data_IF_528916900096
#
_entry.id   IF_528916900096
#
_cell.length_a   1.000
_cell.length_b   1.000
_cell.length_c   1.000
_cell.angle_alpha   90.00
_cell.angle_beta   90.00
_cell.angle_gamma   90.00
#
_symmetry.space_group_name_H-M   'P 1'
#
loop_
_entity.id
_entity.type
_entity.pdbx_description
1 polymer ?
#
# COMPACT_ATOMS: atom_id res chain seq x y z
N UNK A 1 -17.67 -46.16 -48.80
CA UNK A 1 -17.24 -44.50 -48.93
C UNK A 1 -18.28 -44.06 -47.62
N UNK A 2 -17.73 -43.13 -46.95
CA UNK A 2 -18.29 -42.12 -46.07
C UNK A 2 -18.73 -42.60 -44.47
N UNK A 3 -18.80 -42.37 -43.78
CA UNK A 3 -17.47 -40.98 -43.21
C UNK A 3 -17.98 -41.50 -41.96
N UNK A 4 -16.86 -41.31 -41.11
CA UNK A 4 -16.76 -41.46 -39.21
C UNK A 4 -17.20 -39.65 -38.93
N UNK A 5 -17.48 -39.79 -38.03
CA UNK A 5 -18.00 -38.60 -37.47
C UNK A 5 -17.17 -38.69 -36.07
N UNK A 6 -16.26 -37.64 -36.21
CA UNK A 6 -15.11 -37.32 -35.16
C UNK A 6 -16.25 -35.82 -34.61
N UNK A 7 -16.74 -36.06 -32.84
CA UNK A 7 -17.23 -35.38 -32.42
C UNK A 7 -16.05 -34.48 -31.56
N UNK A 8 -15.09 -33.64 -31.88
CA UNK A 8 -14.58 -32.46 -31.07
C UNK A 8 -15.13 -31.66 -30.22
N UNK A 9 -14.71 -32.47 -28.91
CA UNK A 9 -15.37 -31.86 -27.74
C UNK A 9 -14.35 -30.35 -27.53
N UNK A 10 -14.60 -29.56 -27.49
CA UNK A 10 -13.32 -28.20 -27.35
C UNK A 10 -14.00 -27.78 -25.71
N UNK A 11 -12.99 -28.01 -25.01
CA UNK A 11 -13.51 -28.15 -23.45
C UNK A 11 -12.69 -26.30 -23.71
N UNK A 12 -14.06 -25.40 -23.75
CA UNK A 12 -13.90 -23.90 -23.29
C UNK A 12 -13.44 -23.90 -21.55
N UNK A 13 -12.69 -23.71 -21.09
CA UNK A 13 -12.09 -23.31 -20.27
C UNK A 13 -12.32 -21.72 -19.72
N UNK A 14 -13.44 -21.21 -20.19
CA UNK A 14 -13.56 -19.95 -19.76
C UNK A 14 -12.70 -19.51 -17.80
N UNK A 15 -11.74 -19.22 -18.14
CA UNK A 15 -11.02 -18.67 -16.91
C UNK A 15 -11.95 -17.46 -16.97
N UNK A 16 -13.12 -17.56 -16.34
CA UNK A 16 -13.73 -16.20 -15.28
C UNK A 16 -12.69 -15.59 -14.29
N UNK A 17 -11.13 -14.62 -15.31
CA UNK A 17 -10.48 -14.04 -14.30
C UNK A 17 -12.02 -12.79 -13.40
N UNK A 18 -12.12 -13.66 -12.20
CA UNK A 18 -12.94 -13.20 -11.37
C UNK A 18 -11.71 -11.58 -11.20
N UNK A 19 -13.02 -10.23 -11.84
CA UNK A 19 -12.61 -8.96 -11.47
C UNK A 19 -12.76 -8.82 -9.86
N UNK A 20 -11.53 -8.60 -9.39
CA UNK A 20 -11.14 -8.52 -7.99
C UNK A 20 -11.15 -7.26 -8.04
N UNK A 21 -12.15 -6.52 -6.80
CA UNK A 21 -12.25 -5.64 -6.59
C UNK A 21 -11.56 -4.97 -5.71
N UNK A 22 -10.95 -3.40 -6.27
CA UNK A 22 -10.03 -2.56 -5.57
C UNK A 22 -9.94 -2.54 -4.06
N UNK A 23 -11.29 -2.96 -3.12
CA UNK A 23 -11.02 -3.38 -1.59
C UNK A 23 -10.54 -4.56 -1.47
N UNK A 24 -9.87 -5.58 -2.26
CA UNK A 24 -9.06 -6.82 -1.98
C UNK A 24 -7.66 -6.86 -2.26
N UNK A 25 -7.95 -5.48 -2.86
CA UNK A 25 -6.04 -5.12 -3.36
C UNK A 25 -5.09 -4.73 -2.10
N UNK A 26 -3.90 -4.58 -2.25
CA UNK A 26 -3.62 -3.60 -1.29
C UNK A 26 -1.71 -2.78 -1.76
N UNK A 27 -1.48 -1.63 -1.11
CA UNK A 27 -0.44 -1.30 -1.52
C UNK A 27 0.82 -1.67 -0.01
N UNK A 28 2.06 -1.86 -0.56
CA UNK A 28 2.91 -1.70 0.45
C UNK A 28 4.06 -0.87 0.19
N UNK A 29 5.25 -0.50 1.08
CA UNK A 29 6.20 -0.49 0.24
C UNK A 29 7.41 -1.84 0.89
N UNK A 30 8.66 -1.86 0.08
CA UNK A 30 9.90 -2.62 0.39
C UNK A 30 10.71 -1.59 1.47
N UNK A 31 11.80 -2.43 1.58
CA UNK A 31 12.69 -1.38 2.27
C UNK A 31 13.67 -0.80 1.51
N UNK A 32 13.53 -1.04 -0.10
CA UNK A 32 14.22 -0.28 -0.78
C UNK A 32 13.24 1.09 -1.56
N UNK A 33 12.40 1.63 -0.25
CA UNK A 33 11.38 2.28 -1.03
C UNK A 33 10.60 2.35 -2.28
N UNK A 34 10.18 1.04 -2.72
CA UNK A 34 9.67 1.02 -4.03
C UNK A 34 8.42 0.73 -3.42
N UNK A 35 7.24 1.40 -4.04
CA UNK A 35 5.59 0.81 -3.93
C UNK A 35 5.38 -0.39 -4.96
N UNK A 36 4.73 -1.18 -4.04
CA UNK A 36 4.56 -2.63 -4.49
C UNK A 36 2.51 -2.64 -4.45
N UNK A 37 2.35 -2.97 -5.65
CA UNK A 37 0.74 -3.01 -5.74
C UNK A 37 0.27 -4.15 -6.02
N UNK A 38 -0.51 -4.90 -5.25
CA UNK A 38 -0.57 -6.65 -4.97
C UNK A 38 -2.02 -6.93 -5.24
N UNK A 39 -2.75 -7.65 -5.95
CA UNK A 39 -3.75 -7.58 -6.38
C UNK A 39 -4.67 -6.94 -7.86
N UNK A 40 -3.74 -6.52 -8.48
CA UNK A 40 -4.24 -5.43 -9.74
C UNK A 40 -4.58 -5.98 -10.50
N UNK A 41 -5.56 -6.31 -11.30
CA UNK A 41 -6.13 -6.62 -12.44
C UNK A 41 -5.31 -8.47 -12.36
N UNK A 42 -5.25 -9.35 -11.07
CA UNK A 42 -5.07 -10.45 -10.72
C UNK A 42 -3.53 -10.54 -10.81
N UNK A 43 -2.69 -9.58 -10.63
CA UNK A 43 -1.44 -9.29 -10.93
C UNK A 43 -1.04 -8.57 -9.84
N UNK A 44 -0.08 -8.73 -9.59
CA UNK A 44 1.37 -7.91 -8.63
C UNK A 44 2.25 -6.95 -9.42
N UNK A 45 2.76 -5.73 -8.89
CA UNK A 45 3.28 -4.87 -9.66
C UNK A 45 4.24 -4.27 -9.13
N UNK A 46 5.58 -4.04 -9.27
CA UNK A 46 6.60 -3.14 -8.74
C UNK A 46 6.36 -1.26 -9.05
N UNK A 47 6.13 -0.93 -9.16
CA UNK A 47 6.24 0.80 -9.56
C UNK A 47 7.26 1.46 -9.04
N UNK A 48 8.14 0.94 -8.15
CA UNK A 48 9.64 2.05 -8.15
C UNK A 48 9.39 3.10 -7.22
N UNK A 49 10.49 3.47 -7.11
CA UNK A 49 10.55 4.64 -6.10
C UNK A 49 9.49 5.92 -6.68
N UNK A 50 9.37 7.08 -5.69
CA UNK A 50 8.68 7.83 -5.81
C UNK A 50 8.88 9.13 -7.17
N UNK A 51 10.55 9.54 -7.32
CA UNK A 51 10.96 9.76 -8.88
C UNK A 51 10.15 9.08 -9.90
N UNK A 52 9.60 8.45 -9.98
CA UNK A 52 9.03 7.61 -11.08
C UNK A 52 7.70 7.36 -11.20
N UNK A 53 7.03 7.89 -10.32
CA UNK A 53 5.55 7.36 -10.24
C UNK A 53 5.00 8.67 -11.20
N UNK A 54 5.59 9.67 -11.66
CA UNK A 54 5.04 10.60 -12.41
C UNK A 54 5.74 10.40 -14.17
N UNK A 55 6.36 9.25 -14.03
CA UNK A 55 6.85 9.21 -16.01
C UNK A 55 5.94 8.87 -16.48
N UNK A 56 5.02 7.81 -15.79
CA UNK A 56 4.12 7.21 -16.96
C UNK A 56 4.50 6.06 -17.70
N UNK A 57 5.80 5.21 -17.08
CA UNK A 57 6.38 4.40 -17.77
C UNK A 57 5.32 2.66 -16.82
N UNK A 58 5.24 1.79 -17.11
CA UNK A 58 4.74 0.78 -16.74
C UNK A 58 5.28 0.36 -16.26
N UNK A 59 4.57 -0.18 -14.59
CA UNK A 59 5.41 -1.12 -13.64
C UNK A 59 6.04 -2.27 -13.62
N UNK A 60 6.54 -2.37 -13.51
CA UNK A 60 7.12 -4.13 -13.31
C UNK A 60 6.28 -5.36 -13.30
N UNK A 61 5.80 -6.36 -13.47
CA UNK A 61 5.16 -7.70 -13.26
C UNK A 61 5.59 -8.17 -12.53
N UNK A 62 5.39 -8.65 -11.30
CA UNK A 62 6.42 -9.27 -9.91
C UNK A 62 5.32 -10.25 -9.61
N UNK A 63 4.46 -10.96 -10.20
CA UNK A 63 3.55 -11.95 -9.95
C UNK A 63 3.86 -13.20 -10.56
N UNK A 64 3.87 -14.03 -8.76
CA UNK A 64 4.23 -15.05 -8.77
C UNK A 64 3.55 -15.91 -8.32
N UNK A 65 4.21 -17.04 -7.98
CA UNK A 65 3.09 -18.07 -7.92
C UNK A 65 3.09 -18.23 -6.23
N UNK A 66 1.77 -18.45 -5.72
CA UNK A 66 1.95 -19.14 -4.34
C UNK A 66 0.90 -17.58 -3.91
N UNK A 67 1.03 -16.90 -4.31
CA UNK A 67 0.16 -15.43 -4.29
C UNK A 67 -1.74 -15.87 -3.66
N UNK A 68 -1.92 -14.73 -2.71
CA UNK A 68 -3.34 -14.67 -2.63
C UNK A 68 -3.98 -14.70 -3.35
N UNK A 69 -5.41 -15.61 -3.23
CA UNK A 69 -6.39 -14.79 -4.59
C UNK A 69 -6.81 -13.13 -4.64
N UNK A 70 -6.92 -13.01 -3.53
CA UNK A 70 -6.83 -11.33 -3.47
C UNK A 70 -8.67 -11.47 -3.61
N UNK A 71 -9.05 -11.88 -2.90
CA UNK A 71 -10.74 -11.96 -2.56
C UNK A 71 -11.36 -11.83 -2.08
N UNK A 72 -10.77 -11.52 -0.52
CA UNK A 72 -10.94 -10.97 0.70
C UNK A 72 -11.50 -9.72 0.69
N UNK A 73 -12.67 -9.58 1.95
CA UNK A 73 -13.09 -8.09 1.76
C UNK A 73 -12.18 -7.11 2.95
N UNK A 74 -11.44 -7.43 3.43
CA UNK A 74 -10.58 -6.40 4.85
C UNK A 74 -8.82 -7.18 4.97
N UNK A 75 -8.55 -6.63 3.28
CA UNK A 75 -7.35 -7.27 2.89
C UNK A 75 -6.22 -6.06 3.16
N UNK A 76 -5.33 -6.34 4.18
CA UNK A 76 -4.54 -5.55 5.09
C UNK A 76 -2.94 -6.06 4.48
N UNK A 77 -1.93 -5.27 4.16
CA UNK A 77 -0.83 -5.27 3.84
C UNK A 77 0.04 -4.67 4.81
N UNK A 78 1.47 -4.85 5.28
CA UNK A 78 2.22 -4.68 6.10
C UNK A 78 3.54 -4.69 6.16
N UNK A 79 4.36 -4.30 6.00
CA UNK A 79 6.44 -4.25 6.08
C UNK A 79 6.54 -4.51 7.17
N UNK A 80 7.34 -5.70 6.86
CA UNK A 80 7.97 -6.41 8.12
C UNK A 80 9.12 -5.87 7.89
N UNK A 81 10.13 -4.58 8.37
CA UNK A 81 11.12 -4.20 7.89
C UNK A 81 12.26 -4.74 7.49
N UNK A 82 12.68 -5.35 8.97
CA UNK A 82 13.72 -5.71 9.17
C UNK A 82 14.15 -7.15 7.92
N UNK A 83 12.96 -7.62 7.59
CA UNK A 83 13.21 -8.81 6.83
C UNK A 83 12.89 -8.62 5.30
N UNK A 84 12.03 -7.30 5.11
CA UNK A 84 11.90 -7.12 3.68
C UNK A 84 10.69 -7.99 2.96
N UNK A 85 9.78 -8.08 4.07
CA UNK A 85 8.51 -8.80 3.54
C UNK A 85 7.24 -8.35 4.07
N UNK A 86 6.43 -8.35 2.68
CA UNK A 86 5.27 -7.89 3.11
C UNK A 86 3.73 -9.19 4.03
N UNK A 87 3.59 -9.08 4.45
CA UNK A 87 2.38 -9.01 5.29
C UNK A 87 0.98 -9.13 4.84
N UNK A 88 0.43 -9.78 4.16
CA UNK A 88 -0.94 -9.48 3.66
C UNK A 88 -1.99 -10.91 4.54
N UNK A 89 -2.89 -10.03 4.87
CA UNK A 89 -4.01 -10.70 5.87
C UNK A 89 -5.52 -10.28 5.15
N UNK A 90 -6.52 -11.44 5.42
CA UNK A 90 -7.25 -11.33 4.89
C UNK A 90 -7.77 -10.99 3.32
N UNK A 91 -6.77 -11.40 3.02
CA UNK A 91 -6.40 -11.79 1.38
C UNK A 91 -7.52 -12.46 0.48
N UNK A 92 -7.24 -13.76 1.31
CA UNK A 92 -8.03 -14.45 0.95
C UNK A 92 -9.44 -15.26 1.67
N UNK A 93 -10.53 -15.46 1.23
CA UNK A 93 -11.75 -15.32 1.55
C UNK A 93 -11.96 -16.76 1.90
N UNK A 94 -11.38 -17.57 1.94
CA UNK A 94 -11.38 -19.59 2.11
C UNK A 94 -10.61 -19.49 2.97
N UNK A 95 -9.42 -18.98 3.62
CA UNK A 95 -8.70 -18.95 4.23
C UNK A 95 -8.52 -17.65 5.01
N UNK A 96 -9.24 -17.30 5.49
CA UNK A 96 -9.09 -15.76 6.36
C UNK A 96 -8.07 -15.85 7.36
N UNK A 97 -7.37 -16.84 8.08
CA UNK A 97 -6.40 -17.11 9.53
C UNK A 97 -4.90 -16.99 8.50
N UNK A 98 -4.94 -17.60 7.21
CA UNK A 98 -3.57 -17.36 6.99
C UNK A 98 -3.12 -16.00 6.82
N UNK A 99 -1.56 -16.07 6.94
CA UNK A 99 -0.58 -15.07 6.35
C UNK A 99 -0.01 -15.08 5.29
N UNK A 100 -0.17 -14.30 4.31
CA UNK A 100 0.63 -14.34 2.94
C UNK A 100 1.53 -13.55 3.39
N UNK A 101 2.53 -14.09 2.94
CA UNK A 101 3.95 -13.58 2.93
C UNK A 101 4.65 -13.45 1.39
N UNK A 102 5.20 -12.15 1.08
CA UNK A 102 5.35 -11.84 -0.03
C UNK A 102 7.21 -11.33 0.60
N UNK A 103 8.20 -11.90 -0.04
CA UNK A 103 9.71 -11.98 0.25
C UNK A 103 10.27 -10.67 -1.15
N UNK A 104 10.34 -9.42 -0.61
CA UNK A 104 10.63 -8.34 -1.95
C UNK A 104 11.72 -8.68 -2.71
N UNK A 105 12.69 -9.53 -1.79
CA UNK A 105 14.06 -9.68 -2.68
C UNK A 105 14.24 -10.70 -3.78
N UNK A 106 13.68 -11.51 -3.10
CA UNK A 106 13.05 -13.10 -3.60
C UNK A 106 11.87 -12.64 -5.10
N UNK A 107 11.05 -12.47 -5.03
CA UNK A 107 9.89 -12.02 -5.42
C UNK A 107 9.28 -13.15 -5.57
N UNK A 108 9.01 -13.61 -4.38
CA UNK A 108 8.16 -15.09 -3.85
C UNK A 108 7.50 -14.99 -3.16
N UNK A 109 6.22 -15.76 -3.26
CA UNK A 109 5.32 -15.87 -2.19
C UNK A 109 5.30 -17.34 -1.49
N UNK A 110 4.78 -17.13 -0.30
CA UNK A 110 4.55 -18.20 0.92
C UNK A 110 3.60 -18.02 1.76
N UNK A 111 2.48 -18.49 2.16
CA UNK A 111 1.54 -18.76 2.72
C UNK A 111 1.80 -19.66 4.48
N UNK A 112 2.10 -18.70 5.40
CA UNK A 112 2.09 -19.22 7.05
C UNK A 112 0.32 -19.54 7.48
N UNK A 113 0.32 -21.07 7.71
CA UNK A 113 -0.61 -20.78 8.31
C UNK A 113 -0.57 -20.99 10.02
N UNK A 114 -1.95 -20.33 10.12
CA UNK A 114 -1.99 -19.77 11.53
C UNK A 114 -2.98 -21.12 12.50
N UNK A 115 -3.15 -20.86 14.03
CA UNK A 115 -4.31 -21.03 14.50
C UNK A 115 -4.57 -20.38 15.08
N UNK A 116 -5.83 -19.79 14.59
CA UNK A 116 -7.15 -18.96 15.56
C UNK A 116 -7.00 -18.93 16.58
N UNK A 117 -7.92 -20.25 17.12
CA UNK A 117 -8.59 -19.74 18.51
C UNK A 117 -9.65 -19.82 18.73
N UNK A 118 -9.54 -18.52 19.38
CA UNK A 118 -11.25 -17.83 19.42
C UNK A 118 -10.79 -16.25 18.63
N UNK A 119 -9.94 -16.33 18.10
CA UNK A 119 -9.60 -15.05 17.17
C UNK A 119 -10.65 -15.04 16.13
N UNK A 120 -11.39 -14.41 15.72
CA UNK A 120 -12.34 -14.04 14.96
C UNK A 120 -11.58 -13.38 13.94
N UNK A 121 -11.22 -13.96 12.82
CA UNK A 121 -10.47 -13.46 11.41
C UNK A 121 -10.76 -13.11 10.15
N UNK A 122 -12.49 -12.68 10.50
CA UNK A 122 -13.28 -12.28 9.82
C UNK A 122 -13.91 -10.62 10.05
N UNK A 123 -13.14 -10.61 10.87
CA UNK A 123 -13.55 -9.42 11.81
C UNK A 123 -12.67 -8.59 12.47
N UNK A 124 -11.46 -7.53 12.17
CA UNK A 124 -10.51 -7.62 13.33
C UNK A 124 -9.64 -6.23 12.58
N UNK A 125 -9.08 -5.17 13.16
CA UNK A 125 -8.00 -4.33 12.69
C UNK A 125 -7.02 -4.95 13.37
N UNK A 126 -5.54 -4.58 12.50
CA UNK A 126 -4.42 -4.70 12.62
C UNK A 126 -3.29 -3.62 12.66
N UNK A 127 -2.36 -3.92 13.08
CA UNK A 127 -0.66 -3.30 13.34
C UNK A 127 0.51 -4.63 13.29
N UNK A 128 1.34 -4.34 12.81
CA UNK A 128 2.59 -5.01 12.75
C UNK A 128 3.49 -4.35 13.51
N UNK A 129 3.92 -4.43 14.37
CA UNK A 129 5.17 -3.85 15.54
C UNK A 129 6.31 -4.16 14.60
N UNK A 130 6.94 -2.78 14.58
CA UNK A 130 8.31 -2.42 14.01
C UNK A 130 9.28 -3.51 14.39
N UNK A 131 9.85 -3.34 15.80
CA UNK A 131 10.54 -3.81 16.47
C UNK A 131 10.74 -5.19 16.79
N UNK A 132 9.37 -5.78 17.10
CA UNK A 132 9.61 -7.63 17.59
C UNK A 132 8.65 -8.42 16.39
N UNK A 133 8.31 -7.60 15.48
CA UNK A 133 7.66 -8.09 14.30
C UNK A 133 6.28 -8.96 14.97
N UNK A 134 5.74 -8.50 15.32
CA UNK A 134 4.33 -9.18 16.07
C UNK A 134 3.39 -8.27 15.44
N UNK A 135 2.21 -9.41 14.97
CA UNK A 135 1.35 -9.16 14.58
C UNK A 135 0.39 -8.30 15.77
N UNK A 136 -0.60 -7.51 16.16
CA UNK A 136 -1.48 -7.20 16.80
C UNK A 136 -3.01 -7.28 16.37
N UNK A 137 -3.83 -7.44 17.05
CA UNK A 137 -4.93 -7.03 16.46
C UNK A 137 -6.68 -6.99 17.24
N UNK A 138 -6.77 -6.36 17.06
CA UNK A 138 -8.28 -6.16 17.90
C UNK A 138 -9.52 -7.28 17.13
N UNK A 139 -10.32 -7.43 18.14
CA UNK A 139 -11.29 -8.00 17.20
C UNK A 139 -12.33 -8.85 18.68
N UNK A 140 -13.73 -8.15 17.68
CA UNK A 140 -15.05 -8.23 18.72
C UNK A 140 -14.57 -7.97 20.49
N UNK A 141 -13.37 -6.80 20.83
CA UNK A 141 -13.24 -6.02 22.00
C UNK A 141 -12.07 -7.03 22.85
N UNK A 142 -11.78 -8.15 22.13
CA UNK A 142 -10.17 -8.79 22.58
C UNK A 142 -9.33 -7.99 21.93
N UNK A 143 -8.04 -8.08 22.13
CA UNK A 143 -6.59 -7.92 21.55
C UNK A 143 -6.11 -9.32 21.53
N UNK A 144 -5.36 -9.54 20.11
CA UNK A 144 -4.47 -10.63 20.01
C UNK A 144 -3.27 -10.50 19.40
N UNK A 145 -2.38 -11.22 19.17
CA UNK A 145 -1.16 -11.42 18.86
C UNK A 145 -0.53 -12.02 18.25
N UNK A 146 0.20 -12.33 17.27
CA UNK A 146 0.79 -13.36 16.24
C UNK A 146 2.17 -13.17 16.37
N UNK A 147 3.14 -13.71 16.89
CA UNK A 147 4.39 -13.48 16.65
C UNK A 147 5.30 -14.00 15.30
N UNK A 148 5.36 -13.04 14.42
CA UNK A 148 5.85 -13.58 12.85
C UNK A 148 7.38 -13.94 13.33
N UNK A 149 8.44 -13.49 14.34
CA UNK A 149 9.61 -13.90 14.60
C UNK A 149 10.38 -13.24 13.06
N UNK A 150 11.47 -14.12 12.61
CA UNK A 150 12.18 -13.23 11.40
C UNK A 150 11.77 -13.96 10.22
N UNK A 151 10.56 -14.23 9.86
CA UNK A 151 9.96 -15.05 8.71
C UNK A 151 9.85 -14.00 7.71
N UNK A 152 10.63 -14.06 6.75
CA UNK A 152 10.99 -14.10 4.96
C UNK A 152 10.06 -14.65 3.98
N UNK A 153 9.90 -16.35 4.55
CA UNK A 153 8.59 -17.14 4.09
C UNK A 153 7.95 -18.01 5.62
N UNK A 154 6.87 -18.92 5.27
CA UNK A 154 6.48 -19.86 5.80
C UNK A 154 7.23 -20.68 5.94
N UNK A 155 6.49 -21.16 7.31
CA UNK A 155 7.75 -22.10 7.96
C UNK A 155 6.51 -23.81 8.32
N UNK A 156 7.06 -24.84 8.50
CA UNK A 156 6.11 -25.61 8.10
C UNK A 156 5.00 -26.08 9.05
N UNK A 157 5.12 -25.28 10.42
CA UNK A 157 4.11 -25.09 11.38
C UNK A 157 3.24 -24.41 12.10
N UNK A 158 2.14 -24.43 12.07
CA UNK A 158 0.96 -22.60 12.20
C UNK A 158 1.38 -22.50 13.42
N UNK A 159 1.51 -21.21 13.37
CA UNK A 159 1.44 -19.91 14.68
C UNK A 159 0.33 -19.92 14.73
N UNK A 160 0.42 -20.10 16.28
CA UNK A 160 -1.07 -19.70 16.96
C UNK A 160 -1.27 -18.41 17.24
N UNK A 161 -2.25 -17.69 17.29
CA UNK A 161 -2.99 -16.65 17.55
C UNK A 161 -2.83 -16.34 19.41
N UNK A 162 -2.25 -15.38 20.06
CA UNK A 162 -2.23 -15.35 21.07
C UNK A 162 -2.90 -14.56 21.87
N UNK A 163 -4.04 -14.92 22.77
CA UNK A 163 -4.85 -13.78 23.64
C UNK A 163 -4.32 -12.73 24.19
N UNK A 164 -4.03 -11.28 24.15
CA UNK A 164 -3.76 -10.29 24.86
C UNK A 164 -5.06 -10.01 26.01
N UNK A 165 -5.86 -10.16 26.13
CA UNK A 165 -6.83 -9.89 27.12
C UNK A 165 -8.13 -9.19 26.28
N UNK A 166 -8.79 -8.51 27.43
CA UNK A 166 -9.83 -8.07 26.54
C UNK A 166 -9.03 -6.22 26.74
N UNK A 167 -9.68 -5.32 25.56
CA UNK A 167 -9.05 -3.78 25.27
C UNK A 167 -9.77 -3.53 26.36
N UNK A 168 -9.08 -2.76 27.31
CA UNK A 168 -9.39 -1.46 27.86
C UNK A 168 -10.04 -0.18 27.23
N UNK A 169 -10.73 -0.40 26.33
CA UNK A 169 -11.32 0.77 25.27
C UNK A 169 -12.86 0.45 24.80
N UNK A 170 -13.49 1.40 24.74
CA UNK A 170 -15.00 1.30 24.19
C UNK A 170 -14.80 1.17 22.74
N UNK A 171 -15.46 -0.71 22.97
CA UNK A 171 -15.23 -1.13 21.26
C UNK A 171 -16.70 -1.11 21.04
N UNK A 172 -17.81 -1.19 21.17
CA UNK A 172 -19.54 -0.95 20.99
C UNK A 172 -19.55 0.55 20.21
N UNK A 173 -20.38 -0.09 19.09
CA UNK A 173 -19.71 0.83 17.91
C UNK A 173 -18.88 1.38 17.13
N UNK A 174 -17.87 0.73 17.50
CA UNK A 174 -16.36 1.17 17.30
C UNK A 174 -15.53 0.30 16.12
N UNK A 175 -15.53 1.11 15.02
CA UNK A 175 -14.62 0.58 13.87
C UNK A 175 -13.13 0.98 14.36
N UNK A 176 -12.29 0.15 14.55
CA UNK A 176 -10.95 0.29 15.01
C UNK A 176 -10.45 1.06 14.01
N UNK A 177 -9.45 2.05 14.66
CA UNK A 177 -8.31 2.70 13.75
C UNK A 177 -7.47 2.49 14.15
N UNK A 178 -6.20 2.00 14.15
CA UNK A 178 -4.80 1.30 14.41
C UNK A 178 -3.49 2.31 13.79
N UNK A 179 -2.51 2.55 14.35
CA UNK A 179 -1.25 3.11 13.63
C UNK A 179 -0.23 2.76 15.32
N UNK A 180 0.61 2.30 14.60
CA UNK A 180 1.76 2.30 15.79
C UNK A 180 3.19 3.39 15.63
N UNK A 181 3.59 3.87 16.88
CA UNK A 181 4.85 4.44 16.50
C UNK A 181 5.11 4.48 18.51
N UNK A 182 6.60 4.27 18.55
CA UNK A 182 7.50 4.17 19.42
C UNK A 182 7.18 2.94 20.36
N UNK A 183 6.91 1.61 19.23
CA UNK A 183 6.43 0.40 20.41
C UNK A 183 4.80 0.62 20.72
N UNK A 184 3.60 1.34 20.43
CA UNK A 184 2.80 1.84 21.16
C UNK A 184 2.16 2.05 19.98
N UNK A 185 0.40 0.91 20.10
CA UNK A 185 -0.35 1.45 19.31
C UNK A 185 -1.32 2.49 19.87
N UNK A 186 -1.69 3.34 18.63
CA UNK A 186 -2.75 4.19 19.26
C UNK A 186 -4.17 4.05 18.09
N UNK A 187 -5.39 4.13 19.27
CA UNK A 187 -6.46 3.95 18.72
C UNK A 187 -7.17 5.00 18.69
N UNK A 188 -7.36 5.42 17.40
CA UNK A 188 -7.99 6.52 16.87
C UNK A 188 -9.74 6.87 16.86
N UNK A 189 -10.19 7.46 16.90
CA UNK A 189 -11.92 7.95 17.10
C UNK A 189 -12.78 7.20 17.96
N UNK A 190 -12.02 6.64 19.02
CA UNK A 190 -12.54 5.49 20.19
C UNK A 190 -13.82 6.37 20.57
N UNK A 191 -15.10 5.72 20.50
CA UNK A 191 -16.30 6.14 21.43
C UNK A 191 -15.85 6.96 22.89
N UNK A 192 -16.24 8.42 22.94
CA UNK A 192 -16.16 8.88 24.31
C UNK A 192 -14.73 9.42 24.25
N UNK A 193 -13.87 9.75 23.80
CA UNK A 193 -12.34 10.15 23.80
C UNK A 193 -12.26 11.25 22.69
N UNK A 194 -12.24 12.60 22.86
CA UNK A 194 -12.40 13.72 22.89
C UNK A 194 -11.73 14.04 21.25
N UNK A 195 -11.63 14.85 20.65
CA UNK A 195 -10.66 15.07 19.13
C UNK A 195 -9.77 15.66 19.91
N UNK A 196 -8.63 15.16 18.87
CA UNK A 196 -7.04 15.45 19.16
C UNK A 196 -6.78 14.20 20.30
N UNK A 197 -7.44 13.40 20.61
CA UNK A 197 -6.91 12.60 21.76
C UNK A 197 -6.85 11.15 21.08
N UNK A 198 -5.51 10.83 21.88
CA UNK A 198 -5.57 8.97 21.29
C UNK A 198 -6.27 8.04 22.47
N UNK A 199 -6.84 7.02 22.73
CA UNK A 199 -6.22 5.81 23.49
C UNK A 199 -4.78 4.70 22.89
N UNK A 200 -4.17 4.61 23.54
CA UNK A 200 -2.60 3.37 24.11
C UNK A 200 -2.61 2.47 24.23
N UNK A 201 -1.73 1.55 23.74
CA UNK A 201 -1.88 0.44 24.24
C UNK A 201 -0.05 0.47 24.01
N UNK A 202 0.33 0.27 25.18
CA UNK A 202 1.80 -0.10 25.00
C UNK A 202 2.09 -1.64 24.63
N UNK A 203 2.89 -2.03 24.05
CA UNK A 203 3.30 -3.82 23.98
C UNK A 203 3.54 -4.70 24.88
N UNK A 204 2.49 -4.31 26.10
CA UNK A 204 2.53 -5.20 27.19
C UNK A 204 1.45 -4.80 28.14
N UNK A 205 0.82 -3.11 28.41
CA UNK A 205 -0.32 -2.95 29.38
C UNK A 205 -1.24 -1.78 28.24
N UNK A 206 -2.36 -1.48 28.99
CA UNK A 206 -3.02 -0.11 27.70
C UNK A 206 -2.38 1.37 28.92
N UNK A 207 -3.08 2.31 28.29
CA UNK A 207 -2.46 3.39 28.90
C UNK A 207 -3.93 3.67 30.03
N UNK A 208 -3.61 4.57 31.18
CA UNK A 208 -5.17 4.69 31.50
C UNK A 208 -5.67 5.89 31.03
N UNK A 209 -5.25 6.42 30.68
CA UNK A 209 -5.72 7.88 30.10
C UNK A 209 -5.49 8.34 28.69
N UNK A 210 -6.31 8.91 28.35
CA UNK A 210 -5.81 9.46 26.30
C UNK A 210 -4.86 10.02 26.61
N UNK A 211 -3.79 10.17 25.47
CA UNK A 211 -2.66 10.75 25.56
C UNK A 211 -3.08 12.30 24.26
N UNK A 212 -3.29 13.22 24.96
CA UNK A 212 -3.63 14.95 24.46
C UNK A 212 -1.96 15.19 23.13
N UNK A 213 -2.61 15.28 21.93
CA UNK A 213 -2.30 15.51 20.73
C UNK A 213 -2.61 17.33 20.34
N UNK A 214 -1.35 17.87 20.69
CA UNK A 214 -2.09 19.75 20.55
C UNK A 214 -1.75 20.09 19.31
N UNK A 215 -3.27 20.68 18.59
CA UNK A 215 -2.51 21.33 17.22
C UNK A 215 -2.69 22.92 17.53
N UNK A 216 -1.44 23.71 16.36
CA UNK A 216 -1.75 24.79 16.53
C UNK A 216 -2.78 25.25 15.85
N UNK A 217 -3.67 24.98 14.72
CA UNK A 217 -4.37 25.40 14.08
C UNK A 217 -5.81 23.91 14.00
N UNK A 218 -5.68 22.76 14.06
CA UNK A 218 -7.19 22.08 14.23
C UNK A 218 -7.22 20.33 14.26
N UNK A 219 -7.12 20.42 15.86
CA UNK A 219 -6.87 19.02 15.94
C UNK A 219 -7.89 18.14 14.95
N UNK A 220 -7.20 16.47 15.04
CA UNK A 220 -7.62 15.33 14.27
C UNK A 220 -9.61 14.98 14.65
N UNK A 221 -10.22 15.07 14.13
CA UNK A 221 -11.61 15.11 14.70
C UNK A 221 -11.90 13.61 15.75
N UNK A 222 -12.63 13.69 16.35
CA UNK A 222 -13.31 12.57 16.84
C UNK A 222 -14.23 12.02 16.19
N UNK A 223 -13.75 11.23 14.72
CA UNK A 223 -14.34 10.55 13.99
C UNK A 223 -13.37 9.23 13.36
N UNK A 224 -14.49 8.23 12.96
CA UNK A 224 -13.89 6.99 12.01
C UNK A 224 -12.78 7.73 10.66
N UNK A 225 -11.78 7.08 10.38
CA UNK A 225 -10.81 7.09 9.46
C UNK A 225 -10.13 5.99 9.24
N UNK A 226 -9.05 6.75 8.81
CA UNK A 226 -7.38 5.43 8.91
C UNK A 226 -6.38 6.20 9.10
N UNK A 227 -5.66 5.27 9.90
CA UNK A 227 -4.00 5.55 10.26
C UNK A 227 -2.68 5.25 9.91
N UNK A 228 -1.88 5.22 9.32
CA UNK A 228 -0.41 4.72 9.31
C UNK A 228 0.62 5.53 9.93
N UNK A 229 1.48 4.74 9.74
CA UNK A 229 2.88 5.39 10.74
C UNK A 229 3.59 5.56 9.28
N UNK A 230 4.93 6.81 9.28
CA UNK A 230 5.75 7.12 8.70
C UNK A 230 6.85 6.21 9.17
N UNK A 231 7.38 5.67 8.10
CA UNK A 231 8.75 4.98 8.58
C UNK A 231 10.01 6.02 8.63
N UNK A 232 10.89 5.65 9.02
CA UNK A 232 11.89 6.49 9.21
C UNK A 232 13.45 5.18 8.85
N UNK A 233 14.28 6.09 8.16
CA UNK A 233 15.68 5.31 7.70
C UNK A 233 16.31 4.84 8.88
N UNK A 234 16.36 5.32 10.15
CA UNK A 234 16.57 4.79 11.23
C UNK A 234 16.22 4.75 12.40
N UNK A 235 15.32 4.16 13.37
CA UNK A 235 15.02 3.85 14.20
C UNK A 235 13.28 3.83 14.78
N UNK A 236 12.25 4.01 15.74
CA UNK A 236 10.95 3.92 15.44
C UNK A 236 10.37 4.44 14.74
N UNK A 237 9.54 4.34 14.27
CA UNK A 237 8.07 5.00 13.59
C UNK A 237 7.88 6.35 14.90
N UNK A 238 7.77 8.11 14.31
CA UNK A 238 7.42 9.08 15.16
C UNK A 238 5.91 9.62 14.91
N UNK A 239 5.93 9.41 13.49
CA UNK A 239 4.95 9.94 12.72
C UNK A 239 3.41 9.60 12.36
N UNK A 240 2.45 9.77 12.74
CA UNK A 240 1.37 8.92 12.34
C UNK A 240 0.61 9.88 11.55
N UNK A 241 0.17 9.45 10.43
CA UNK A 241 -0.92 10.41 9.30
C UNK A 241 -2.30 9.18 9.69
N UNK A 242 -3.34 10.17 10.40
CA UNK A 242 -4.85 10.12 10.46
C UNK A 242 -5.33 10.81 9.97
N UNK A 243 -6.69 10.50 8.69
CA UNK A 243 -7.11 10.68 7.35
C UNK A 243 -8.44 10.37 8.32
N UNK A 244 -9.42 11.17 8.31
CA UNK A 244 -11.10 11.25 8.29
C UNK A 244 -11.74 10.15 7.29
N UNK A 245 -12.63 9.70 7.02
CA UNK A 245 -13.23 9.27 6.07
C UNK A 245 -13.52 10.21 4.92
N UNK A 246 -14.16 11.24 6.15
CA UNK A 246 -14.73 12.99 5.06
C UNK A 246 -13.62 13.20 3.88
N UNK A 247 -12.61 12.96 4.08
CA UNK A 247 -11.22 13.10 3.24
C UNK A 247 -10.90 14.89 3.92
N UNK A 248 -11.42 15.09 4.81
CA UNK A 248 -11.21 16.82 4.95
C UNK A 248 -9.61 17.33 4.60
N UNK A 249 -8.63 16.19 5.71
CA UNK A 249 -7.28 16.90 6.00
C UNK A 249 -6.81 15.92 6.24
N UNK A 250 -5.11 15.43 6.18
CA UNK A 250 -4.65 14.74 6.43
C UNK A 250 -3.94 15.37 7.54
N UNK A 251 -3.72 14.58 8.89
CA UNK A 251 -3.36 15.44 10.29
C UNK A 251 -2.40 14.16 10.50
N UNK A 252 -0.81 14.80 10.54
CA UNK A 252 0.23 14.43 10.59
C UNK A 252 0.53 14.89 12.27
N UNK A 253 0.49 13.43 13.22
CA UNK A 253 0.00 13.37 14.68
C UNK A 253 1.85 13.02 14.68
N UNK A 254 2.58 13.80 15.34
CA UNK A 254 3.79 13.41 15.77
C UNK A 254 4.03 13.34 17.46
N UNK A 255 4.30 11.97 17.53
CA UNK A 255 4.23 11.44 19.33
C UNK A 255 4.94 11.32 20.26
N UNK A 256 6.33 12.04 19.64
CA UNK A 256 7.39 12.62 20.55
C UNK A 256 7.13 14.09 21.09
N UNK A 257 6.75 14.43 20.28
CA UNK A 257 6.66 16.17 20.43
C UNK A 257 4.77 16.05 20.99
N UNK A 258 3.85 15.24 20.83
CA UNK A 258 2.68 15.84 21.22
C UNK A 258 1.86 16.60 20.45
N UNK A 259 2.36 16.96 19.12
CA UNK A 259 2.05 17.54 18.19
C UNK A 259 0.89 17.36 17.36
N UNK A 260 0.05 17.74 16.56
CA UNK A 260 -0.81 17.74 15.42
C UNK A 260 -0.98 18.43 14.32
N UNK A 261 0.24 18.27 13.05
CA UNK A 261 0.23 19.24 12.12
C UNK A 261 -1.09 18.78 11.09
N UNK A 262 -1.78 19.67 10.63
CA UNK A 262 -2.71 19.39 9.56
C UNK A 262 -2.12 20.17 8.05
N UNK A 263 -2.49 19.00 7.09
CA UNK A 263 -2.01 19.23 5.50
C UNK A 263 -3.36 18.57 4.89
N UNK A 264 -3.21 19.56 3.65
CA UNK A 264 -3.97 18.72 2.97
C UNK A 264 -4.74 17.26 2.87
N UNK A 265 -5.94 17.41 2.61
CA UNK A 265 -6.76 16.06 2.15
C UNK A 265 -6.75 15.18 0.92
N UNK A 266 -6.97 14.21 0.82
CA UNK A 266 -6.83 13.37 -0.31
C UNK A 266 -7.62 13.81 -1.24
N UNK A 267 -7.27 13.96 -2.59
CA UNK A 267 -7.53 14.38 -3.65
C UNK A 267 -8.84 13.93 -4.37
N UNK A 268 -9.00 12.62 -3.88
CA UNK A 268 -9.95 11.44 -3.94
C UNK A 268 -10.74 11.41 -2.66
N UNK A 269 -11.79 11.71 -2.37
CA UNK A 269 -12.47 11.52 -0.45
C UNK A 269 -13.18 10.19 -1.36
N UNK A 270 -12.50 9.43 -0.59
CA UNK A 270 -13.02 7.78 0.06
C UNK A 270 -12.83 6.88 0.70
N UNK A 271 -13.81 6.86 2.03
CA UNK A 271 -13.97 6.06 3.35
C UNK A 271 -13.69 4.88 3.29
N UNK A 272 -13.48 4.22 1.83
CA UNK A 272 -12.79 3.35 2.30
C UNK A 272 -11.42 2.86 1.03
N UNK A 273 -10.98 3.89 1.40
CA UNK A 273 -9.48 3.65 0.58
C UNK A 273 -8.62 3.28 2.00
N UNK A 274 -7.61 2.87 1.19
CA UNK A 274 -6.36 2.26 2.21
C UNK A 274 -5.12 3.12 1.98
N UNK A 275 -4.35 3.11 3.11
CA UNK A 275 -3.50 3.71 3.06
C UNK A 275 -1.67 3.47 3.47
N UNK A 276 -0.59 3.71 2.97
CA UNK A 276 0.50 3.01 3.32
C UNK A 276 1.55 4.43 3.11
N UNK A 277 2.35 4.78 4.33
CA UNK A 277 3.78 5.29 4.32
C UNK A 277 4.92 4.56 4.22
N UNK A 278 5.79 5.80 3.29
CA UNK A 278 7.21 5.33 3.74
C UNK A 278 7.97 6.00 4.22
N UNK A 279 9.34 6.69 4.19
CA UNK A 279 10.10 7.85 4.75
C UNK A 279 9.45 9.01 4.29
N UNK A 280 9.08 9.09 3.15
CA UNK A 280 8.87 10.03 2.68
C UNK A 280 7.61 11.02 1.43
N UNK A 281 7.04 9.69 2.05
CA UNK A 281 5.61 9.58 0.78
C UNK A 281 4.34 9.16 1.90
N UNK A 282 3.21 9.60 1.60
CA UNK A 282 2.04 8.83 1.97
C UNK A 282 1.17 8.70 0.74
N UNK A 283 0.58 7.44 0.77
CA UNK A 283 0.08 6.90 -0.76
C UNK A 283 -1.50 6.66 -0.29
N UNK A 284 -1.81 6.16 -0.89
CA UNK A 284 -3.76 6.18 -1.15
C UNK A 284 -4.09 5.44 -2.24
N UNK A 285 -4.55 4.11 -2.12
CA UNK A 285 -5.22 3.22 -2.86
C UNK A 285 -6.63 3.24 -2.43
N UNK A 286 -7.35 4.05 -3.58
CA UNK A 286 -8.85 3.84 -3.27
C UNK A 286 -9.80 2.71 -3.82
N UNK A 287 -11.15 2.65 -3.46
CA UNK A 287 -11.86 2.16 -3.77
C UNK A 287 -12.19 1.79 -5.00
N UNK A 288 -11.82 2.68 -6.19
CA UNK A 288 -11.58 2.75 -7.73
C UNK A 288 -10.33 1.71 -8.01
N UNK A 289 -9.66 1.57 -7.47
CA UNK A 289 -8.27 1.17 -7.56
C UNK A 289 -7.03 2.44 -8.10
N UNK A 290 -7.77 3.61 -8.44
CA UNK A 290 -6.39 4.83 -8.38
C UNK A 290 -5.78 4.47 -7.50
N UNK A 291 -4.62 4.98 -7.73
CA UNK A 291 -3.48 5.17 -6.68
C UNK A 291 -2.85 6.55 -6.85
N UNK A 292 -2.96 7.65 -5.61
CA UNK A 292 -2.08 8.83 -5.46
C UNK A 292 -1.59 9.17 -4.30
N UNK A 293 -0.46 10.16 -3.96
CA UNK A 293 0.59 10.16 -3.27
C UNK A 293 0.63 11.38 -2.75
N UNK A 294 0.78 11.99 -1.64
CA UNK A 294 1.27 13.24 -0.92
C UNK A 294 2.94 13.02 -0.68
N UNK A 295 3.93 13.98 -1.06
CA UNK A 295 4.96 14.20 -0.60
C UNK A 295 4.80 14.50 1.11
N UNK A 296 6.50 13.90 2.06
CA UNK A 296 6.17 13.83 3.17
C UNK A 296 7.87 14.17 3.58
N UNK A 297 7.96 15.04 4.40
CA UNK A 297 9.48 15.30 4.68
C UNK A 297 9.49 15.75 6.52
N UNK A 298 10.11 14.36 6.71
CA UNK A 298 9.72 14.65 8.69
C UNK A 298 10.41 15.77 9.11
N UNK A 299 11.54 16.19 8.40
CA UNK A 299 12.80 16.93 8.96
C UNK A 299 12.30 18.45 8.86
N UNK A 300 11.50 18.90 7.91
CA UNK A 300 11.23 20.30 7.46
C UNK A 300 9.50 20.02 7.58
N UNK A 301 8.40 20.51 8.94
CA UNK A 301 7.18 20.52 8.72
C UNK A 301 6.47 21.88 8.17
N UNK A 302 7.48 22.84 7.60
CA UNK A 302 6.86 23.72 6.26
C UNK A 302 6.73 23.22 4.87
N UNK A 303 7.39 21.80 4.63
CA UNK A 303 7.82 21.86 3.42
C UNK A 303 6.13 21.07 3.24
N UNK A 304 5.18 20.08 4.03
CA UNK A 304 4.54 19.10 4.52
C UNK A 304 3.14 20.55 4.38
N UNK A 305 2.84 21.62 4.60
CA UNK A 305 2.37 22.58 4.13
C UNK A 305 1.92 22.59 3.21
N UNK A 306 2.91 22.92 1.98
CA UNK A 306 2.38 23.06 0.56
C UNK A 306 2.58 21.29 0.02
N UNK A 307 2.40 20.72 0.84
CA UNK A 307 2.45 19.16 -0.14
C UNK A 307 1.17 19.05 -0.97
N UNK A 308 0.64 18.71 -1.90
CA UNK A 308 -0.27 18.23 -2.79
C UNK A 308 -0.34 16.86 -3.01
N UNK A 309 -1.50 16.49 -2.85
CA UNK A 309 -1.59 14.70 -3.45
C UNK A 309 -1.47 15.09 -5.19
N UNK A 310 -0.57 13.77 -5.96
CA UNK A 310 -0.31 13.49 -7.25
C UNK A 310 -0.78 12.25 -7.37
N UNK A 311 -1.40 12.15 -8.61
CA UNK A 311 -1.65 10.11 -9.51
C UNK A 311 -0.18 9.35 -9.32
N UNK A 312 -0.53 8.30 -8.89
CA UNK A 312 1.24 7.46 -9.06
C UNK A 312 0.66 7.21 -10.60
N UNK A 313 1.38 7.65 -11.54
CA UNK A 313 0.64 7.96 -12.73
C UNK A 313 1.15 6.04 -13.41
N UNK A 314 2.56 5.59 -13.27
CA UNK A 314 2.73 4.38 -13.59
C UNK A 314 1.66 3.01 -13.52
N UNK A 315 0.95 3.44 -12.29
CA UNK A 315 0.02 2.06 -11.73
C UNK A 315 -1.39 2.51 -12.27
N UNK A 316 -1.26 3.54 -12.67
CA UNK A 316 -2.83 4.00 -13.77
C UNK A 316 -2.75 3.26 -15.31
N UNK A 317 -2.05 2.73 -15.67
CA UNK A 317 -1.46 1.50 -16.83
C UNK A 317 -2.06 0.27 -16.47
N UNK A 318 -2.07 -0.45 -15.30
CA UNK A 318 -2.88 -1.37 -14.58
C UNK A 318 -3.89 -1.49 -13.89
N UNK A 319 -4.11 -0.37 -13.58
CA UNK A 319 -5.02 -0.37 -12.47
C UNK A 319 -6.79 -0.90 -12.90
N UNK A 320 -7.18 -1.49 -12.07
CA UNK A 320 -8.83 -2.34 -12.05
C UNK A 320 -9.52 -1.25 -12.67
N UNK A 321 -10.13 -1.32 -14.31
CA UNK A 321 -11.49 -0.37 -14.27
C UNK A 321 -12.58 -0.86 -13.96
N UNK A 322 -12.99 0.00 -12.50
CA UNK A 322 -14.60 -0.20 -12.16
C UNK A 322 -15.46 -0.28 -13.26
N UNK A 323 -15.83 -1.26 -13.79
CA UNK A 323 -17.55 -1.43 -14.63
C UNK A 323 -17.77 -0.32 -15.83
N UNK A 324 -17.06 -0.24 -16.48
CA UNK A 324 -17.43 -0.12 -18.23
C UNK A 324 -17.90 -1.40 -19.01
N UNK A 325 -18.92 -1.11 -19.20
CA UNK A 325 -19.60 -1.83 -20.23
C UNK A 325 -18.90 -2.23 -21.41
N UNK A 326 -18.91 -3.86 -21.82
CA UNK A 326 -18.46 -4.00 -22.88
C UNK A 326 -18.46 -3.72 -24.31
N UNK A 327 -17.65 -2.64 -25.07
CA UNK A 327 -17.39 -2.23 -25.95
C UNK A 327 -17.08 -3.61 -27.26
N UNK A 328 -18.07 -4.21 -28.07
CA UNK A 328 -17.60 -5.34 -29.05
C UNK A 328 -16.77 -4.84 -29.88
N UNK A 329 -15.86 -5.69 -29.77
CA UNK A 329 -14.66 -5.76 -31.20
C UNK A 329 -15.03 -6.11 -31.84
N UNK A 330 -15.23 -4.93 -32.91
CA UNK A 330 -15.79 -5.47 -34.36
C UNK A 330 -14.59 -6.16 -35.08
N UNK A 331 -15.08 -7.67 -35.38
CA UNK A 331 -13.97 -8.46 -35.99
C UNK A 331 -13.56 -7.95 -37.24
N UNK A 332 -13.02 -7.80 -37.64
CA UNK A 332 -12.99 -7.26 -39.62
C UNK A 332 -12.46 -8.60 -40.30
N UNK A 333 -14.06 -8.66 -41.02
CA UNK A 333 -13.92 -9.79 -42.02
C UNK A 333 -13.47 -9.69 -43.02
N UNK A 334 -12.88 -10.57 -43.96
CA UNK A 334 -11.86 -11.14 -44.69
C UNK A 334 -12.65 -10.81 -46.26
N UNK A 335 -12.57 -10.32 -47.34
CA UNK A 335 -13.60 -10.37 -48.68
C UNK A 335 -14.17 -11.59 -49.11
N UNK A 336 -14.32 -11.69 -50.25
CA UNK A 336 -13.79 -11.53 -51.26
C UNK A 336 -14.23 -10.88 -52.84
N UNK A 337 -13.51 -10.44 -53.67
CA UNK A 337 -13.35 -10.63 -55.00
C UNK A 337 -14.28 -9.95 -56.18
N UNK A 338 -13.75 -9.02 -57.42
CA UNK A 338 -13.83 -8.53 -58.38
C UNK A 338 -12.89 -8.08 -59.18
N UNK A 339 -11.80 -8.35 -60.31
CA UNK A 339 -11.39 -7.61 -61.03
C UNK A 339 -11.96 -7.34 -62.30
N UNK A 340 -12.04 -6.67 -63.36
CA UNK A 340 -10.46 -5.11 -63.63
C UNK A 340 -10.99 -4.49 -64.05
N UNK A 341 -10.31 -2.87 -64.37
CA UNK A 341 -10.50 -2.17 -65.73
C UNK A 341 -9.26 -1.74 -65.79
N UNK A 342 -8.69 -1.76 -67.08
CA UNK A 342 -7.50 -0.91 -67.14
C UNK A 342 -7.91 0.43 -67.32
N UNK A 343 -6.58 1.22 -67.53
CA UNK A 343 -6.36 3.25 -68.52
C UNK A 343 -5.09 3.49 -67.53
N UNK A 344 -3.88 3.67 -68.66
CA UNK A 344 -2.91 4.44 -69.21
C UNK A 344 -3.15 5.89 -69.12
N UNK A 345 -2.34 6.81 -68.25
CA UNK A 345 -1.54 7.65 -69.37
C UNK A 345 -1.13 8.69 -68.72
N UNK A 346 0.74 8.32 -68.71
CA UNK A 346 1.53 9.65 -68.84
C UNK A 346 1.06 10.82 -68.20
N UNK A 347 2.28 11.66 -67.61
CA UNK A 347 2.66 13.17 -68.09
C UNK A 347 3.62 13.07 -66.51
N UNK A 348 4.55 13.37 -66.09
CA UNK A 348 5.66 14.37 -67.16
C UNK A 348 6.70 16.06 -66.09
N UNK A 349 7.21 15.88 -65.44
CA UNK A 349 7.49 16.34 -64.51
C UNK A 349 8.87 16.61 -64.14
N UNK A 350 10.08 17.47 -64.85
CA UNK A 350 11.44 17.23 -64.30
C UNK A 350 12.17 18.19 -63.19
N UNK A 351 13.04 17.49 -62.65
CA UNK A 351 13.99 18.53 -62.47
C UNK A 351 13.76 19.74 -61.05
N UNK A 352 14.85 19.57 -59.78
CA UNK A 352 15.77 20.50 -59.58
C UNK A 352 16.79 20.04 -58.85
N UNK A 353 17.83 20.16 -58.75
CA UNK A 353 19.49 19.89 -57.96
C UNK A 353 19.46 21.16 -56.99
N UNK A 354 19.82 20.92 -56.00
CA UNK A 354 20.31 22.15 -54.71
C UNK A 354 21.06 21.32 -53.75
N UNK A 355 22.23 20.91 -53.82
CA UNK A 355 23.66 21.31 -52.88
C UNK A 355 23.70 22.68 -52.16
N UNK A 356 23.93 22.30 -50.84
CA UNK A 356 25.02 22.95 -50.15
C UNK A 356 24.63 22.69 -48.50
N UNK A 357 25.56 22.06 -48.04
CA UNK A 357 26.88 22.13 -46.41
C UNK A 357 26.16 22.30 -45.30
N UNK A 358 25.87 22.15 -44.24
CA UNK A 358 27.20 22.24 -43.49
C UNK A 358 26.51 22.81 -42.06
N UNK A 359 26.67 22.33 -40.94
CA UNK A 359 27.60 22.84 -39.83
C UNK A 359 27.11 22.18 -38.67
N UNK A 360 27.47 21.42 -37.62
CA UNK A 360 27.18 21.02 -36.20
C UNK A 360 28.11 22.25 -35.29
N UNK A 361 27.24 22.18 -34.33
CA UNK A 361 28.03 21.97 -32.94
C UNK A 361 27.14 21.01 -32.20
N UNK A 362 28.30 20.07 -30.94
CA UNK A 362 28.29 19.93 -29.83
C UNK A 362 27.02 20.01 -28.56
N UNK A 363 27.26 18.88 -28.00
CA UNK A 363 25.73 18.57 -26.99
C UNK A 363 26.88 19.40 -25.90
N UNK A 364 26.63 20.15 -24.77
CA UNK A 364 27.05 20.72 -23.27
C UNK A 364 26.67 18.91 -22.62
N UNK A 365 27.58 17.87 -21.97
CA UNK A 365 27.25 17.47 -20.89
C UNK A 365 27.31 18.18 -19.54
N UNK A 366 26.07 18.28 -18.67
CA UNK A 366 26.05 18.33 -17.76
C UNK A 366 25.96 17.30 -16.41
N UNK A 367 27.20 16.90 -15.52
CA UNK A 367 27.43 15.97 -14.62
C UNK A 367 26.57 15.89 -13.68
N UNK A 368 26.27 14.68 -13.17
CA UNK A 368 25.74 14.37 -12.26
C UNK A 368 26.61 13.99 -11.03
N UNK A 369 27.11 14.70 -9.81
CA UNK A 369 28.04 13.84 -9.01
C UNK A 369 27.08 13.24 -7.65
N UNK A 370 26.93 12.13 -8.02
CA UNK A 370 26.81 10.66 -7.47
C UNK A 370 28.21 10.82 -5.95
N UNK A 371 27.38 11.18 -4.87
CA UNK A 371 28.43 10.81 -3.67
C UNK A 371 28.10 9.63 -3.02
N UNK A 372 28.55 8.27 -3.13
CA UNK A 372 28.64 7.53 -2.25
C UNK A 372 29.18 7.62 -1.34
N UNK A 373 28.13 7.79 -0.05
CA UNK A 373 28.78 7.31 1.25
C UNK A 373 28.47 6.27 1.85
N UNK A 374 29.89 4.79 1.72
CA UNK A 374 29.92 3.69 2.53
C UNK A 374 29.60 3.96 3.71
N UNK A 375 28.96 3.53 4.78
CA UNK A 375 29.03 3.61 6.44
C UNK A 375 29.14 2.38 6.95
N UNK A 376 30.03 1.73 7.07
CA UNK A 376 29.93 0.73 8.55
C UNK A 376 28.86 0.70 9.68
N UNK A 377 28.57 -0.15 9.76
CA UNK A 377 27.87 -0.87 11.10
C UNK A 377 28.35 -0.98 12.05
N UNK A 378 29.09 -0.16 13.30
CA UNK A 378 29.80 0.11 14.73
C UNK A 378 28.50 -0.61 15.55
N UNK A 379 28.36 -1.97 16.22
CA UNK A 379 27.45 -2.17 17.38
C UNK A 379 27.49 -1.30 18.26
N UNK A 380 26.50 -0.41 18.84
CA UNK A 380 26.68 0.13 20.06
C UNK A 380 24.95 0.20 20.43
N UNK A 381 25.05 -0.66 21.63
CA UNK A 381 24.04 -0.74 22.78
C UNK A 381 23.62 0.75 23.07
N UNK A 382 22.34 0.49 23.11
CA UNK A 382 21.11 1.83 23.59
C UNK A 382 20.85 1.22 24.51
N UNK A 383 21.26 1.74 26.04
CA UNK A 383 20.37 1.61 27.66
C UNK A 383 19.97 2.90 27.00
N UNK A 384 18.11 2.27 27.64
CA UNK A 384 17.01 2.81 27.32
C UNK A 384 17.35 3.56 28.86
N UNK A 385 16.96 5.44 28.97
CA UNK A 385 16.65 6.08 30.52
C UNK A 385 15.14 6.48 30.14
N UNK A 386 14.73 6.12 30.80
CA UNK A 386 12.85 6.40 31.41
C UNK A 386 12.92 7.23 31.97
N UNK A 387 12.59 8.51 31.72
CA UNK A 387 12.58 9.93 32.68
C UNK A 387 10.36 9.66 33.07
N UNK A 388 10.60 9.12 34.08
CA UNK A 388 9.25 9.25 34.46
C UNK A 388 9.18 10.59 35.26
N UNK A 389 8.60 11.61 34.96
CA UNK A 389 7.79 12.89 35.57
C UNK A 389 6.45 12.72 36.42
N UNK A 390 6.36 12.33 37.51
CA UNK A 390 5.62 12.63 38.00
C UNK A 390 5.09 13.95 38.84
N UNK A 391 3.95 14.72 38.49
CA UNK A 391 3.81 16.40 38.63
C UNK A 391 2.85 15.68 39.48
N UNK A 392 2.62 16.05 40.98
CA UNK A 392 1.90 16.14 41.75
C UNK A 392 1.85 17.54 42.23
N UNK A 393 0.32 18.34 41.93
CA UNK A 393 -0.28 20.00 42.27
C UNK A 393 -1.48 19.87 41.42
#
# INVERSE_FOLDING_TARGET
IMRTVLTTATLFILSSAALVAAGSSCIAFDTSWNLLAFGFGGKDYNAGTSDQWGSGVAPADITAQGRPPFDGNNTKCYLAEFFNAIYVLGADSSNLSNIYIFNAATKSWSTQATTAGDFDPSSFEAIVDHDTNVIYALSHGELWSLDMQELEAAQQSAIPWKDQGTAQITTTNYDPVMAIAQNHIFFFGVPGVPAGNCMIFLVSFWQPTPQLFKSDSTDFPDSHGQAVSFFLDTGVQETIAFIPDDGSHTYLVNVETNTTQTVVGPSTVDASATYFASTSALVQLSSSGAVSWLPFNPNVTSDNSNAAWSPVKNLATVAQQSGGGSSSASVGGSGPAGAPASKTASAGGSATSGVVSGSNPSPSGSGSNGASRDVTWGTGTVLGLVAIAFSLL
#
